data_IF_197056469997
#
_entry.id   IF_197056469997
#
_cell.length_a   1.000
_cell.length_b   1.000
_cell.length_c   1.000
_cell.angle_alpha   90.00
_cell.angle_beta   90.00
_cell.angle_gamma   90.00
#
_symmetry.space_group_name_H-M   'P 1'
#
loop_
_entity.id
_entity.type
_entity.pdbx_description
1 polymer ?
#
# COMPACT_ATOMS: atom_id res chain seq x y z
N UNK A 1 5.73 -12.08 -12.28
CA UNK A 1 5.87 -11.39 -10.58
C UNK A 1 6.37 -12.37 -10.10
N UNK A 2 5.83 -13.74 -9.89
CA UNK A 2 6.36 -14.56 -9.17
C UNK A 2 7.69 -15.40 -8.91
N UNK A 3 7.83 -15.39 -10.33
CA UNK A 3 9.08 -15.83 -11.61
C UNK A 3 10.13 -14.78 -10.81
N UNK A 4 9.71 -13.30 -10.65
CA UNK A 4 11.12 -12.32 -10.77
C UNK A 4 11.37 -12.32 -9.36
N UNK A 5 10.96 -12.34 -8.49
CA UNK A 5 10.82 -11.99 -6.74
C UNK A 5 12.14 -13.48 -6.30
N UNK A 6 11.37 -14.60 -6.59
CA UNK A 6 11.79 -15.90 -6.52
C UNK A 6 13.21 -16.16 -7.22
N UNK A 7 12.99 -15.58 -8.57
CA UNK A 7 14.62 -15.51 -9.12
C UNK A 7 15.62 -14.61 -9.01
N UNK A 8 15.14 -13.27 -8.48
CA UNK A 8 16.35 -12.51 -7.59
C UNK A 8 16.54 -12.37 -6.55
N UNK A 9 15.72 -13.47 -5.64
CA UNK A 9 16.42 -13.88 -4.53
C UNK A 9 16.96 -14.91 -4.43
N UNK A 10 16.80 -16.21 -5.26
CA UNK A 10 17.33 -17.16 -6.02
C UNK A 10 19.36 -16.76 -6.51
N UNK A 11 18.74 -16.25 -7.43
CA UNK A 11 20.32 -15.36 -8.05
C UNK A 11 20.91 -14.42 -6.95
N UNK A 12 20.53 -13.78 -6.35
CA UNK A 12 21.26 -12.98 -4.66
C UNK A 12 21.59 -14.53 -3.95
N UNK A 13 21.10 -15.51 -3.79
CA UNK A 13 21.82 -16.77 -3.13
C UNK A 13 22.90 -17.32 -4.01
N UNK A 14 23.25 -17.40 -5.61
CA UNK A 14 23.88 -18.03 -5.82
C UNK A 14 25.37 -17.55 -6.50
N UNK A 15 25.55 -16.20 -6.88
CA UNK A 15 26.84 -15.73 -6.36
C UNK A 15 28.05 -16.12 -5.63
N UNK A 16 28.34 -16.49 -6.00
CA UNK A 16 29.98 -17.14 -5.03
C UNK A 16 30.73 -16.28 -4.71
N UNK A 17 30.28 -14.70 -5.08
CA UNK A 17 31.40 -13.54 -4.54
C UNK A 17 30.75 -12.96 -3.69
N UNK A 18 29.40 -12.85 -3.64
CA UNK A 18 29.07 -11.38 -2.49
C UNK A 18 28.55 -12.35 -1.33
N UNK A 19 28.80 -12.34 -0.41
CA UNK A 19 27.90 -12.10 0.92
C UNK A 19 26.65 -11.29 1.11
N UNK A 20 25.49 -12.47 0.62
CA UNK A 20 24.27 -11.95 0.59
C UNK A 20 23.99 -11.92 1.95
N UNK A 21 24.08 -10.74 2.52
CA UNK A 21 23.70 -10.24 3.96
C UNK A 21 22.17 -10.07 3.25
N UNK A 22 21.52 -11.33 4.08
CA UNK A 22 19.72 -11.56 3.17
C UNK A 22 19.03 -10.21 3.56
N UNK A 23 18.13 -10.19 2.80
CA UNK A 23 17.26 -9.14 3.03
C UNK A 23 16.62 -8.55 4.33
N UNK A 24 17.43 -7.47 4.86
CA UNK A 24 16.96 -7.24 6.58
C UNK A 24 15.56 -6.67 6.16
N UNK A 25 14.74 -7.42 7.22
CA UNK A 25 13.10 -7.18 6.79
C UNK A 25 13.27 -5.92 7.93
N UNK A 26 12.59 -4.68 7.69
CA UNK A 26 12.96 -3.28 8.67
C UNK A 26 11.33 -2.86 8.14
N UNK A 27 10.78 -2.44 9.63
CA UNK A 27 9.63 -1.40 9.56
C UNK A 27 9.42 -0.73 8.12
N UNK A 28 10.69 0.06 8.37
CA UNK A 28 10.49 0.69 6.82
C UNK A 28 10.68 0.41 5.12
N UNK A 29 10.64 -1.14 5.16
CA UNK A 29 10.75 -1.74 4.45
C UNK A 29 9.26 -2.40 3.61
N UNK A 30 8.25 -0.90 2.95
CA UNK A 30 7.35 -1.20 2.68
C UNK A 30 7.21 -0.76 0.82
N UNK A 31 6.93 -2.06 0.36
CA UNK A 31 6.73 -1.98 -1.14
C UNK A 31 5.12 -2.65 -1.66
N UNK A 32 5.05 -2.54 -2.98
CA UNK A 32 3.77 -3.27 -3.43
C UNK A 32 3.84 -4.36 -3.47
N UNK A 33 2.92 -5.27 -3.31
CA UNK A 33 2.53 -6.47 -3.54
C UNK A 33 1.48 -6.85 -4.51
N UNK A 34 0.44 -6.37 -4.74
CA UNK A 34 -0.42 -6.62 -5.69
C UNK A 34 -0.90 -5.13 -6.48
N UNK A 35 -1.30 -4.45 -7.59
CA UNK A 35 -1.90 -3.93 -8.26
C UNK A 35 -2.85 -4.29 -8.96
N UNK A 36 -3.98 -3.22 -9.96
CA UNK A 36 -5.01 -3.30 -10.68
C UNK A 36 -5.03 -1.76 -10.84
N UNK A 37 -4.80 -1.69 -12.32
CA UNK A 37 -4.96 -0.18 -13.32
C UNK A 37 -6.57 -0.48 -13.70
N UNK A 38 -7.52 0.31 -13.94
CA UNK A 38 -8.66 1.25 -14.25
C UNK A 38 -8.36 2.16 -14.77
N UNK A 39 -8.19 2.13 -16.09
CA UNK A 39 -8.14 3.30 -16.81
C UNK A 39 -9.12 5.06 -16.43
N UNK A 40 -10.18 4.28 -16.32
CA UNK A 40 -11.26 5.15 -16.14
C UNK A 40 -11.06 6.31 -14.60
N UNK A 41 -10.32 5.33 -13.12
CA UNK A 41 -10.74 6.13 -12.36
C UNK A 41 -9.09 5.55 -11.68
N UNK A 42 -8.24 5.17 -12.13
CA UNK A 42 -6.84 5.12 -11.42
C UNK A 42 -6.65 3.67 -11.15
N UNK A 43 -5.55 3.37 -9.89
CA UNK A 43 -4.67 3.02 -9.62
C UNK A 43 -5.28 1.98 -8.47
N UNK A 44 -5.60 0.83 -8.26
CA UNK A 44 -5.89 0.33 -6.72
C UNK A 44 -4.46 -0.70 -6.71
N UNK A 45 -3.99 -0.30 -5.54
CA UNK A 45 -2.85 -1.48 -5.15
C UNK A 45 -3.13 -1.75 -3.07
N UNK A 46 -2.06 -2.67 -3.51
CA UNK A 46 -1.45 -3.34 -2.16
C UNK A 46 -0.14 -3.24 -1.54
N UNK A 47 -0.04 -3.12 -0.35
CA UNK A 47 1.11 -3.28 0.54
C UNK A 47 1.69 -4.19 1.03
N UNK A 48 2.68 -5.14 0.78
CA UNK A 48 3.06 -5.94 2.01
C UNK A 48 2.94 -5.88 3.43
N UNK A 49 2.94 -4.52 3.79
CA UNK A 49 2.13 -4.45 5.44
C UNK A 49 0.60 -5.14 5.45
N UNK A 50 -0.09 -5.06 4.45
CA UNK A 50 -1.61 -5.34 4.52
C UNK A 50 -2.26 -3.98 4.15
N UNK A 51 -1.31 -2.18 4.24
CA UNK A 51 -2.35 -1.57 3.53
C UNK A 51 -3.03 -1.77 2.16
N UNK A 52 -3.90 -1.31 2.24
CA UNK A 52 -4.74 -1.10 0.74
C UNK A 52 -4.81 0.23 0.38
N UNK A 53 -4.79 0.42 -0.78
CA UNK A 53 -4.78 1.71 -1.07
C UNK A 53 -5.51 1.67 -2.79
N UNK A 54 -6.29 3.34 -3.07
CA UNK A 54 -6.53 3.74 -4.25
C UNK A 54 -5.57 5.21 -4.45
N UNK A 55 -4.87 4.76 -5.77
CA UNK A 55 -4.53 6.64 -6.58
C UNK A 55 -5.73 6.82 -7.71
N UNK A 56 -6.53 7.60 -7.61
CA UNK A 56 -7.28 8.19 -8.26
C UNK A 56 -6.25 9.15 -9.38
N UNK A 57 -7.13 9.62 -10.78
CA UNK A 57 -7.06 9.98 -11.83
C UNK A 57 -6.95 11.58 -11.63
N UNK A 58 -7.53 11.96 -10.68
CA UNK A 58 -8.27 13.64 -9.88
C UNK A 58 -6.33 13.47 -8.85
N UNK A 59 -5.76 13.24 -8.71
CA UNK A 59 -4.75 13.54 -7.61
C UNK A 59 -5.03 13.31 -6.57
N UNK A 60 -5.62 12.32 -6.00
CA UNK A 60 -6.09 12.02 -4.63
C UNK A 60 -5.96 10.34 -4.53
N UNK A 61 -6.16 10.32 -3.62
CA UNK A 61 -5.75 8.72 -3.14
C UNK A 61 -7.05 8.73 -1.41
N UNK A 62 -6.86 7.35 -1.45
CA UNK A 62 -7.16 6.63 -0.28
C UNK A 62 -6.44 5.92 0.07
N UNK A 63 -5.93 5.35 1.32
CA UNK A 63 -5.07 4.17 2.20
C UNK A 63 -6.13 3.88 3.51
N UNK A 64 -5.76 2.58 3.65
CA UNK A 64 -6.45 1.89 5.14
C UNK A 64 -5.62 0.97 5.48
N UNK A 65 -5.84 0.50 6.34
CA UNK A 65 -4.75 -0.62 7.61
C UNK A 65 -6.03 -1.55 7.56
N UNK A 66 -7.25 -1.55 7.31
CA UNK A 66 -8.79 -1.95 7.79
C UNK A 66 -8.57 -3.33 7.97
N UNK A 67 -7.53 -4.54 7.32
CA UNK A 67 -8.16 -5.65 6.79
C UNK A 67 -7.19 -6.65 8.08
N UNK A 68 -6.39 -6.27 8.75
CA UNK A 68 -5.80 -7.42 10.08
C UNK A 68 -5.63 -7.40 11.17
N UNK A 69 -6.65 -6.15 11.87
CA UNK A 69 -6.43 -6.38 13.06
C UNK A 69 -8.05 -5.60 13.76
N UNK A 70 -8.96 -6.55 14.22
CA UNK A 70 -10.21 -6.18 14.63
C UNK A 70 -9.70 -5.78 15.72
N UNK A 71 -8.30 -5.62 16.80
CA UNK A 71 -8.28 -5.28 17.60
C UNK A 71 -7.60 -3.34 17.69
N UNK A 72 -8.05 -2.75 18.34
CA UNK A 72 -8.16 -1.00 18.51
C UNK A 72 -6.93 -0.72 18.84
N UNK A 73 -5.71 0.20 18.40
CA UNK A 73 -4.46 0.47 18.57
C UNK A 73 -3.75 1.65 17.95
N UNK A 74 -5.18 2.81 19.04
CA UNK A 74 -4.58 4.42 19.21
C UNK A 74 -5.25 4.83 19.94
N UNK A 75 -5.08 5.28 21.27
CA UNK A 75 -5.67 5.45 21.92
C UNK A 75 -5.11 6.99 21.99
N UNK A 76 -5.82 7.87 21.08
CA UNK A 76 -6.13 9.30 21.13
C UNK A 76 -7.14 9.88 22.92
N UNK A 77 -6.78 10.01 23.50
CA UNK A 77 -7.58 10.60 24.57
C UNK A 77 -7.47 12.16 24.50
N UNK A 78 -8.65 12.67 24.11
CA UNK A 78 -9.16 13.72 24.08
C UNK A 78 -10.79 13.74 24.65
N UNK A 79 -11.02 14.70 25.69
CA UNK A 79 -11.98 14.27 26.29
C UNK A 79 -13.40 13.90 25.74
N UNK A 80 -13.42 13.02 26.84
CA UNK A 80 -14.88 12.34 26.93
C UNK A 80 -15.96 11.41 26.03
N UNK A 81 -15.57 11.54 24.51
CA UNK A 81 -15.44 10.43 23.71
C UNK A 81 -14.55 9.72 22.94
N UNK A 82 -13.67 8.84 23.60
CA UNK A 82 -13.20 7.61 22.92
C UNK A 82 -14.20 7.16 21.91
N UNK A 83 -14.14 7.66 20.70
CA UNK A 83 -14.78 6.21 19.80
C UNK A 83 -13.59 6.03 19.17
N UNK A 84 -13.33 4.50 19.65
CA UNK A 84 -12.46 3.84 19.10
C UNK A 84 -12.78 3.80 17.20
N UNK A 85 -11.50 4.11 16.54
CA UNK A 85 -11.21 4.86 14.92
C UNK A 85 -11.13 3.17 14.64
N UNK A 86 -11.85 2.16 14.58
CA UNK A 86 -11.79 0.93 14.07
C UNK A 86 -12.19 0.55 12.96
N UNK A 87 -12.13 1.98 11.95
CA UNK A 87 -12.49 1.67 10.52
C UNK A 87 -12.30 2.70 9.77
N UNK A 88 -11.00 3.70 9.93
CA UNK A 88 -10.88 4.55 9.15
C UNK A 88 -9.67 4.42 8.16
N UNK A 89 -10.11 5.60 7.26
CA UNK A 89 -9.06 5.98 5.88
C UNK A 89 -8.72 6.93 5.79
N UNK A 90 -7.54 6.97 5.77
CA UNK A 90 -7.23 8.45 5.18
C UNK A 90 -7.01 8.89 3.68
N UNK A 91 -7.72 9.69 3.28
CA UNK A 91 -7.82 10.69 2.06
C UNK A 91 -6.67 11.85 1.78
N UNK A 92 -6.08 11.31 0.80
CA UNK A 92 -5.41 12.41 0.30
C UNK A 92 -5.68 13.15 -0.77
N UNK A 93 -4.87 14.48 -0.70
CA UNK A 93 -5.18 15.83 -1.79
C UNK A 93 -3.52 15.49 -2.22
N UNK A 94 -3.14 15.34 -3.39
CA UNK A 94 -1.97 15.37 -3.66
C UNK A 94 -1.51 17.13 -3.67
N UNK A 95 -0.26 17.56 -3.54
CA UNK A 95 0.23 19.04 -3.75
C UNK A 95 0.07 18.76 -5.25
N UNK A 96 0.54 19.95 -5.33
CA UNK A 96 1.76 20.45 -6.96
C UNK A 96 2.61 21.24 -6.67
N UNK A 97 3.72 20.93 -7.49
CA UNK A 97 5.26 21.84 -7.41
C UNK A 97 5.49 22.24 -6.10
N UNK A 98 5.86 21.55 -5.13
CA UNK A 98 6.21 21.75 -3.80
C UNK A 98 5.67 22.49 -3.00
N UNK A 99 4.15 22.39 -2.66
CA UNK A 99 3.00 21.89 -2.32
C UNK A 99 3.09 20.79 -1.46
N UNK A 100 3.14 20.26 -0.35
CA UNK A 100 2.89 19.44 0.34
C UNK A 100 1.21 18.57 0.26
N UNK A 101 1.90 17.34 0.05
CA UNK A 101 0.24 16.95 0.12
C UNK A 101 -1.19 16.78 1.19
N UNK A 102 -1.59 16.96 1.23
CA UNK A 102 -3.01 16.96 2.52
C UNK A 102 -3.46 16.17 3.10
N UNK A 103 -3.46 15.16 4.06
CA UNK A 103 -4.02 13.78 4.86
C UNK A 103 -5.08 14.17 5.49
N UNK A 104 -6.21 13.58 5.34
CA UNK A 104 -7.29 13.69 6.22
C UNK A 104 -8.48 12.19 6.62
N UNK A 105 -8.14 12.33 7.93
CA UNK A 105 -8.54 11.23 7.85
C UNK A 105 -10.48 11.49 8.46
N UNK A 106 -10.84 9.96 7.82
CA UNK A 106 -12.48 9.97 7.78
C UNK A 106 -12.47 8.51 8.87
N UNK A 107 -13.50 8.31 9.37
CA UNK A 107 -14.05 7.32 10.04
C UNK A 107 -15.18 6.32 8.84
N UNK A 108 -15.46 5.35 8.41
CA UNK A 108 -15.99 4.55 7.67
C UNK A 108 -17.90 4.93 7.67
N UNK A 109 -18.19 4.96 9.54
CA UNK A 109 -19.67 5.22 9.24
C UNK A 109 -20.07 6.96 8.79
N UNK A 110 -18.69 7.34 9.18
CA UNK A 110 -19.45 9.09 8.39
C UNK A 110 -18.55 9.24 7.24
N UNK A 111 -19.06 8.89 6.18
CA UNK A 111 -18.05 8.87 4.87
C UNK A 111 -18.68 10.56 3.85
N UNK A 112 -18.29 11.46 3.74
CA UNK A 112 -18.86 12.94 3.22
C UNK A 112 -19.30 12.06 1.51
N UNK A 113 -20.07 12.95 1.42
CA UNK A 113 -20.97 12.35 0.23
C UNK A 113 -20.38 12.44 -1.52
N UNK A 114 -19.04 13.42 -1.29
CA UNK A 114 -18.01 13.20 -2.21
C UNK A 114 -17.46 12.62 -2.46
N UNK A 115 -17.09 11.84 -1.56
CA UNK A 115 -15.93 11.35 -1.37
C UNK A 115 -16.78 9.58 -1.35
N UNK A 116 -17.80 9.19 -1.07
CA UNK A 116 -18.59 7.97 -0.99
C UNK A 116 -17.92 6.95 -2.34
N UNK A 117 -18.39 7.26 -3.41
CA UNK A 117 -18.12 6.80 -4.43
C UNK A 117 -16.31 6.30 -4.78
N UNK A 118 -15.61 7.29 -4.17
CA UNK A 118 -14.08 6.75 -4.30
C UNK A 118 -13.97 5.69 -3.39
N UNK A 119 -14.37 5.53 -2.03
CA UNK A 119 -14.50 4.48 -1.39
C UNK A 119 -15.27 3.20 -1.60
N UNK A 120 -16.66 3.32 -2.49
CA UNK A 120 -17.28 2.24 -2.70
C UNK A 120 -15.88 1.11 -3.90
N UNK A 121 -15.17 2.32 -4.67
CA UNK A 121 -14.66 1.94 -5.61
C UNK A 121 -13.03 0.90 -5.09
N UNK A 122 -12.55 1.67 -4.22
CA UNK A 122 -11.50 1.05 -3.24
C UNK A 122 -11.84 -0.44 -2.46
N UNK A 123 -13.27 -0.33 -2.06
CA UNK A 123 -13.56 -1.71 -1.75
C UNK A 123 -13.76 -2.74 -2.92
N UNK A 124 -14.20 -2.40 -4.39
CA UNK A 124 -13.97 -3.18 -5.67
C UNK A 124 -13.04 -3.43 -5.85
N UNK A 125 -12.02 -2.75 -5.47
CA UNK A 125 -10.35 -3.02 -6.17
C UNK A 125 -9.90 -3.78 -4.77
N UNK A 126 -10.06 -3.89 -4.12
CA UNK A 126 -9.79 -5.17 -2.39
C UNK A 126 -10.32 -6.12 -2.85
N UNK A 127 -11.60 -6.13 -3.37
CA UNK A 127 -12.28 -7.89 -3.87
C UNK A 127 -11.43 -8.33 -4.71
N UNK A 128 -11.42 -7.66 -5.25
CA UNK A 128 -10.66 -8.22 -6.72
C UNK A 128 -9.53 -8.49 -6.77
N UNK A 129 -8.32 -7.44 -6.13
CA UNK A 129 -6.84 -8.21 -5.88
C UNK A 129 -6.88 -9.38 -4.83
N UNK A 130 -8.15 -9.50 -4.17
CA UNK A 130 -7.98 -11.01 -2.89
C UNK A 130 -8.46 -12.02 -3.65
N UNK A 131 -9.19 -11.92 -4.93
CA UNK A 131 -10.11 -12.67 -5.51
C UNK A 131 -8.69 -13.44 -6.53
N UNK A 132 -8.02 -12.69 -7.35
CA UNK A 132 -7.50 -12.58 -8.94
C UNK A 132 -6.41 -12.42 -8.47
N UNK A 133 -5.33 -12.16 -7.53
CA UNK A 133 -3.82 -12.14 -7.82
C UNK A 133 -3.49 -12.19 -6.59
N UNK A 134 -2.23 -13.54 -7.01
CA UNK A 134 -1.50 -13.98 -5.79
C UNK A 134 -0.86 -12.60 -5.33
N UNK A 135 -0.61 -12.65 -3.52
CA UNK A 135 0.21 -11.70 -2.95
C UNK A 135 1.23 -12.23 -2.57
N UNK A 136 2.26 -11.06 -2.49
CA UNK A 136 3.92 -11.48 -2.09
C UNK A 136 3.90 -11.57 -0.22
N UNK A 137 2.92 -10.86 0.34
CA UNK A 137 2.31 -10.96 2.00
C UNK A 137 2.35 -12.47 2.32
N UNK A 138 1.60 -14.00 1.66
CA UNK A 138 2.02 -14.82 2.28
C UNK A 138 3.25 -15.73 2.28
N UNK A 139 4.03 -15.17 2.03
CA UNK A 139 5.71 -14.94 1.67
C UNK A 139 6.45 -14.52 3.27
N UNK A 140 5.63 -13.45 3.50
CA UNK A 140 6.66 -12.82 4.49
C UNK A 140 6.25 -13.27 6.28
N UNK A 141 7.92 -13.88 6.84
CA UNK A 141 7.63 -14.23 7.91
C UNK A 141 6.79 -13.52 8.87
N UNK A 142 5.96 -13.87 9.65
CA UNK A 142 5.29 -13.26 10.61
C UNK A 142 5.43 -12.79 11.31
N UNK A 143 6.97 -12.69 12.20
CA UNK A 143 7.72 -11.54 12.81
C UNK A 143 7.96 -10.45 11.75
N UNK A 144 8.05 -10.70 10.63
CA UNK A 144 7.85 -9.23 9.86
C UNK A 144 6.56 -8.62 9.42
N UNK A 145 5.96 -9.72 9.51
CA UNK A 145 4.49 -8.80 9.53
C UNK A 145 4.14 -7.82 10.38
N UNK A 146 4.46 -8.10 12.09
CA UNK A 146 3.83 -7.30 12.46
C UNK A 146 4.70 -6.42 13.00
N UNK A 147 6.20 -6.44 12.25
CA UNK A 147 7.15 -5.06 12.35
C UNK A 147 6.03 -3.60 11.54
N UNK A 148 5.63 -4.17 10.16
CA UNK A 148 5.16 -2.76 9.15
C UNK A 148 4.13 -2.52 9.22
N UNK A 149 3.21 -2.68 10.80
CA UNK A 149 2.28 -1.53 10.82
C UNK A 149 2.24 -0.51 11.28
N UNK A 150 2.74 0.88 10.80
CA UNK A 150 2.91 1.84 10.71
C UNK A 150 0.97 2.69 11.01
N UNK A 151 0.69 2.71 11.97
CA UNK A 151 -0.38 3.38 12.23
C UNK A 151 -0.65 4.92 12.09
N UNK A 152 0.38 5.21 12.54
CA UNK A 152 0.18 6.93 12.61
C UNK A 152 0.30 7.87 11.11
N UNK A 153 1.56 6.49 10.32
CA UNK A 153 1.55 7.06 8.78
C UNK A 153 1.61 6.13 7.68
N UNK A 154 -0.07 5.75 7.69
CA UNK A 154 0.14 4.91 6.84
C UNK A 154 1.19 5.02 5.02
N UNK A 155 1.85 4.38 4.34
CA UNK A 155 2.61 4.63 3.32
C UNK A 155 1.74 4.28 2.30
N UNK A 156 1.60 5.37 1.04
CA UNK A 156 0.40 5.30 0.09
C UNK A 156 1.00 5.92 -1.33
N UNK A 157 1.00 5.09 -2.49
CA UNK A 157 1.53 5.04 -3.94
C UNK A 157 1.27 6.76 -4.07
N UNK A 158 1.98 7.64 -4.03
CA UNK A 158 1.62 9.16 -4.86
C UNK A 158 2.17 8.84 -6.00
N UNK A 159 2.66 8.40 -6.58
CA UNK A 159 2.49 8.10 -8.21
C UNK A 159 2.79 6.52 -8.79
N UNK A 160 2.47 6.85 -10.01
CA UNK A 160 3.31 5.92 -11.00
C UNK A 160 3.66 6.11 -12.20
N UNK A 161 4.17 5.01 -12.92
CA UNK A 161 4.23 5.28 -14.57
C UNK A 161 4.80 3.73 -15.82
N UNK A 162 3.64 3.36 -16.13
CA UNK A 162 3.62 2.39 -16.91
C UNK A 162 4.48 2.94 -18.42
N UNK A 163 5.53 1.55 -18.94
CA UNK A 163 6.23 1.51 -19.98
C UNK A 163 5.90 0.29 -20.35
N UNK A 164 6.78 0.37 -21.45
CA UNK A 164 6.72 -1.14 -21.80
C UNK A 164 7.42 -1.95 -21.63
N UNK A 165 8.33 -1.59 -20.85
CA UNK A 165 9.50 -2.43 -20.36
C UNK A 165 8.78 -2.51 -18.60
N UNK A 166 8.96 -1.63 -17.92
CA UNK A 166 8.24 -2.00 -16.45
C UNK A 166 6.86 -1.14 -16.23
N UNK A 167 6.63 -1.16 -14.87
CA UNK A 167 6.38 -0.11 -14.21
C UNK A 167 7.14 0.44 -12.99
N UNK A 168 6.91 1.66 -12.93
CA UNK A 168 7.46 1.96 -11.54
C UNK A 168 6.47 3.05 -10.38
N UNK A 169 6.92 2.43 -9.10
CA UNK A 169 5.48 3.03 -8.24
C UNK A 169 6.54 3.77 -7.20
N UNK A 170 6.32 4.99 -6.96
CA UNK A 170 6.52 6.04 -6.10
C UNK A 170 5.58 6.08 -4.92
N UNK A 171 6.13 5.29 -3.75
CA UNK A 171 5.59 5.66 -2.35
C UNK A 171 5.74 6.67 -1.64
N UNK A 172 4.33 7.09 -0.43
CA UNK A 172 5.11 8.67 0.19
C UNK A 172 5.87 8.37 1.04
N UNK A 173 6.76 7.21 1.59
CA UNK A 173 7.92 7.10 2.51
C UNK A 173 8.77 6.73 1.79
N UNK A 174 9.00 7.64 0.29
CA UNK A 174 10.56 7.62 -0.38
C UNK A 174 10.92 6.14 -0.88
N UNK A 175 10.00 5.04 -1.18
CA UNK A 175 10.06 3.77 -1.72
C UNK A 175 10.02 4.10 -2.74
N UNK A 176 10.87 3.74 -4.15
CA UNK A 176 10.84 3.55 -4.91
C UNK A 176 10.79 1.73 -5.61
N UNK A 177 9.28 1.63 -6.38
CA UNK A 177 9.93 -0.03 -6.76
C UNK A 177 9.85 0.02 -8.69
N UNK A 178 10.44 -1.20 -8.74
CA UNK A 178 10.54 -0.99 -10.17
C UNK A 178 9.68 -2.19 -10.55
N UNK A 179 8.86 -2.96 -11.55
CA UNK A 179 8.87 -4.17 -11.85
C UNK A 179 8.44 -4.59 -13.11
N UNK A 180 9.81 -5.11 -13.51
CA UNK A 180 9.22 -5.71 -14.97
C UNK A 180 8.58 -6.54 -15.65
N UNK A 181 7.91 -6.05 -16.41
CA UNK A 181 7.11 -6.66 -17.34
C UNK A 181 6.88 -8.04 -17.91
N UNK A 182 8.50 -8.46 -18.11
CA UNK A 182 8.64 -9.72 -18.60
C UNK A 182 8.51 -10.43 -17.34
N UNK A 183 8.17 -11.65 -17.14
CA UNK A 183 8.31 -12.07 -15.69
C UNK A 183 9.47 -12.90 -16.18
N UNK A 184 11.25 -12.45 -14.89
CA UNK A 184 12.64 -12.35 -14.92
C UNK A 184 12.51 -12.93 -13.57
#
# INVERSE_FOLDING_TARGET
MYIALDTALKKTTQDPGRSSSGLIWSTDTVFMDKWVELPKYGLGYSLINGARGALFNDATSLTTNDDKYEQPFLFVYVAAHAFLCYRSFNYIVHGNYGSPSMATVYHIDYIPKDIEKKVRLMASYKSYMEEKLMGLGEMIPEAAAQLHINTYSIPYVSKYVATEEAVVFRLSNCTMQVNGNHHV
#
